data_IF_643872902489
#
_entry.id   IF_643872902489
#
_cell.length_a   1.000
_cell.length_b   1.000
_cell.length_c   1.000
_cell.angle_alpha   90.00
_cell.angle_beta   90.00
_cell.angle_gamma   90.00
#
_symmetry.space_group_name_H-M   'P 1'
#
loop_
_entity.id
_entity.type
_entity.pdbx_description
1 polymer ?
#
# COMPACT_ATOMS: atom_id res chain seq x y z
N UNK A 1 -4.64 -24.95 -25.38
CA UNK A 1 -4.76 -23.75 -24.55
C UNK A 1 -3.88 -23.44 -23.38
N UNK A 2 -2.84 -22.54 -23.46
CA UNK A 2 -1.95 -22.16 -22.73
C UNK A 2 -2.61 -21.66 -21.65
N UNK A 3 -2.37 -22.63 -20.24
CA UNK A 3 -2.77 -22.27 -18.89
C UNK A 3 -2.82 -20.86 -18.82
N UNK A 4 -2.84 -20.17 -17.92
CA UNK A 4 -2.72 -18.67 -17.59
C UNK A 4 -1.76 -19.42 -15.98
N UNK A 5 -0.83 -18.17 -16.18
CA UNK A 5 0.25 -18.40 -14.70
C UNK A 5 -0.04 -17.97 -13.68
N UNK A 6 -1.20 -17.18 -13.65
CA UNK A 6 -2.15 -16.94 -12.53
C UNK A 6 -3.56 -17.53 -12.63
N UNK A 7 -4.34 -17.92 -12.23
CA UNK A 7 -5.58 -18.50 -12.36
C UNK A 7 -6.99 -17.54 -12.16
N UNK A 8 -6.67 -16.35 -12.82
CA UNK A 8 -7.35 -15.03 -11.96
C UNK A 8 -9.03 -15.13 -12.62
N UNK A 9 -9.76 -16.24 -13.72
CA UNK A 9 -11.02 -16.50 -13.39
C UNK A 9 -11.29 -16.92 -12.62
N UNK A 10 -10.41 -18.11 -11.85
CA UNK A 10 -10.80 -19.09 -10.22
C UNK A 10 -11.02 -17.79 -8.92
N UNK A 11 -9.68 -16.81 -9.12
CA UNK A 11 -9.27 -15.86 -8.09
C UNK A 11 -10.96 -14.50 -8.39
N UNK A 12 -11.10 -14.21 -9.55
CA UNK A 12 -12.08 -13.05 -9.63
C UNK A 12 -13.28 -13.19 -10.30
N UNK A 13 -13.73 -14.14 -10.74
CA UNK A 13 -14.71 -14.77 -11.41
C UNK A 13 -14.78 -14.15 -12.57
N UNK A 14 -16.44 -13.63 -12.82
CA UNK A 14 -17.21 -12.84 -14.22
C UNK A 14 -16.05 -11.64 -14.25
N UNK A 15 -15.82 -10.85 -13.33
CA UNK A 15 -15.23 -9.66 -13.10
C UNK A 15 -13.24 -9.75 -14.12
N UNK A 16 -12.99 -10.96 -13.98
CA UNK A 16 -12.23 -11.31 -14.71
C UNK A 16 -12.18 -11.91 -16.31
N UNK A 17 -13.67 -12.30 -16.51
CA UNK A 17 -14.22 -12.74 -17.37
C UNK A 17 -14.22 -11.65 -18.74
N UNK A 18 -14.86 -12.00 -19.88
CA UNK A 18 -15.05 -11.02 -20.45
C UNK A 18 -16.25 -11.37 -20.91
N UNK A 19 -17.11 -10.17 -21.65
CA UNK A 19 -16.48 -8.79 -22.21
C UNK A 19 -16.48 -7.65 -20.36
N UNK A 20 -16.67 -8.59 -18.98
CA UNK A 20 -16.84 -7.60 -18.04
C UNK A 20 -15.25 -7.04 -17.61
N UNK A 21 -14.19 -7.63 -18.18
CA UNK A 21 -12.87 -7.03 -17.61
C UNK A 21 -12.97 -5.90 -18.57
N UNK A 22 -12.33 -4.99 -17.61
CA UNK A 22 -11.69 -3.32 -17.38
C UNK A 22 -10.02 -3.49 -17.04
N UNK A 23 -9.60 -3.04 -18.15
CA UNK A 23 -7.76 -3.71 -17.42
C UNK A 23 -7.38 -1.72 -16.85
N UNK A 24 -8.52 -0.75 -16.75
CA UNK A 24 -8.74 0.19 -16.10
C UNK A 24 -9.02 -0.43 -14.48
N UNK A 25 -9.46 -1.10 -14.29
CA UNK A 25 -9.67 -1.33 -12.81
C UNK A 25 -8.40 -1.18 -11.50
N UNK A 26 -8.49 -0.32 -10.73
CA UNK A 26 -7.61 0.06 -9.69
C UNK A 26 -8.00 -0.81 -8.88
N UNK A 27 -9.73 -1.35 -8.82
CA UNK A 27 -9.76 -2.75 -7.92
C UNK A 27 -11.01 -3.56 -9.13
N UNK A 28 -10.80 -5.12 -9.07
CA UNK A 28 -11.24 -5.74 -9.93
C UNK A 28 -12.93 -6.14 -9.40
N UNK A 29 -12.87 -5.96 -8.05
CA UNK A 29 -14.00 -6.69 -7.10
C UNK A 29 -15.00 -5.55 -7.06
N UNK A 30 -14.50 -4.18 -6.88
CA UNK A 30 -15.53 -2.58 -6.84
C UNK A 30 -15.98 -2.30 -7.96
N UNK A 31 -14.91 -3.07 -9.31
CA UNK A 31 -14.95 -1.94 -10.28
C UNK A 31 -14.93 -0.52 -10.23
N UNK A 32 -14.07 0.08 -9.30
CA UNK A 32 -13.51 1.05 -9.35
C UNK A 32 -12.42 1.36 -10.55
N UNK A 33 -11.96 2.14 -10.89
CA UNK A 33 -11.32 2.68 -11.88
C UNK A 33 -10.25 3.64 -11.51
N UNK A 34 -9.37 3.31 -12.50
CA UNK A 34 -7.61 4.60 -12.29
C UNK A 34 -7.53 4.49 -13.18
N UNK A 35 -6.98 5.69 -14.24
CA UNK A 35 -5.87 5.98 -14.85
C UNK A 35 -4.59 5.66 -14.63
N UNK A 36 -3.96 4.75 -14.39
CA UNK A 36 -2.87 4.60 -14.03
C UNK A 36 -2.26 3.94 -15.83
N UNK A 37 -1.04 4.43 -16.07
CA UNK A 37 0.03 3.60 -17.20
C UNK A 37 0.66 2.31 -16.65
N UNK A 38 0.47 1.45 -17.62
CA UNK A 38 1.15 0.27 -17.17
C UNK A 38 2.83 0.38 -16.88
N UNK A 39 3.53 0.37 -15.78
CA UNK A 39 4.88 0.46 -15.77
C UNK A 39 5.66 -0.26 -16.89
N UNK A 40 5.83 -1.01 -16.93
CA UNK A 40 6.38 -2.10 -18.63
C UNK A 40 6.39 -1.43 -19.59
N UNK A 41 5.19 -1.13 -19.55
CA UNK A 41 4.79 -1.21 -21.16
C UNK A 41 4.65 0.57 -21.29
N UNK A 42 4.74 1.70 -20.95
CA UNK A 42 4.28 2.78 -20.57
C UNK A 42 3.23 3.40 -21.57
N UNK A 43 2.25 2.52 -21.65
CA UNK A 43 0.90 2.55 -22.14
C UNK A 43 -0.04 2.50 -21.29
N UNK A 44 -1.80 2.68 -22.04
CA UNK A 44 -2.53 2.27 -21.27
C UNK A 44 -2.52 0.58 -20.80
N UNK A 45 -2.97 0.28 -19.88
CA UNK A 45 -2.91 -0.91 -19.41
C UNK A 45 -3.71 -1.69 -20.09
N UNK A 46 -3.47 -3.24 -20.87
CA UNK A 46 -4.63 -4.01 -21.85
C UNK A 46 -4.25 -5.72 -20.80
N UNK A 47 -5.32 -6.17 -20.81
CA UNK A 47 -5.68 -7.25 -20.11
C UNK A 47 -4.04 -8.20 -20.85
N UNK A 48 -3.21 -8.33 -21.78
CA UNK A 48 -2.20 -8.64 -21.75
C UNK A 48 -0.94 -8.13 -20.92
N UNK A 49 -1.34 -6.90 -20.29
CA UNK A 49 -0.19 -6.71 -19.33
C UNK A 49 -0.65 -7.37 -17.90
N UNK A 50 -1.62 -8.14 -17.70
CA UNK A 50 -1.67 -8.70 -16.73
C UNK A 50 -1.18 -10.35 -16.69
N UNK A 51 -1.70 -11.09 -17.87
CA UNK A 51 -1.08 -11.98 -18.49
C UNK A 51 0.60 -12.34 -18.34
N UNK A 52 0.81 -11.07 -18.57
CA UNK A 52 2.59 -10.88 -18.33
C UNK A 52 2.96 -11.16 -17.44
N UNK A 53 2.60 -10.66 -16.25
CA UNK A 53 3.32 -10.02 -14.90
C UNK A 53 3.66 -8.73 -14.90
N UNK A 54 3.15 -7.97 -15.75
CA UNK A 54 3.18 -6.47 -15.51
C UNK A 54 2.51 -5.82 -14.45
N UNK A 55 1.34 -6.26 -13.95
CA UNK A 55 0.49 -5.81 -12.78
C UNK A 55 -0.14 -7.20 -13.03
N UNK A 56 -1.13 -7.06 -11.61
CA UNK A 56 -1.80 -8.15 -10.98
C UNK A 56 -2.60 -7.54 -10.30
N UNK A 57 -3.77 -8.34 -9.50
CA UNK A 57 -4.54 -8.00 -8.70
C UNK A 57 -4.08 -8.58 -7.27
N UNK A 58 -4.51 -7.87 -5.93
CA UNK A 58 -4.17 -8.33 -4.72
C UNK A 58 -4.60 -9.72 -4.14
N UNK A 59 -4.75 -10.75 -4.05
CA UNK A 59 -5.37 -11.76 -3.71
C UNK A 59 -5.62 -11.88 -2.09
N UNK A 60 -4.60 -11.54 -0.74
CA UNK A 60 -5.26 -11.23 0.34
C UNK A 60 -6.93 -11.00 0.86
N UNK A 61 -7.23 -12.03 1.15
CA UNK A 61 -9.03 -12.02 1.98
C UNK A 61 -8.71 -10.99 2.95
N UNK A 62 -9.76 -10.11 2.98
CA UNK A 62 -10.34 -9.35 3.58
C UNK A 62 -11.96 -9.37 3.72
N UNK A 63 -12.24 -8.81 4.78
CA UNK A 63 -13.96 -8.67 5.01
C UNK A 63 -14.76 -7.34 4.43
N UNK A 64 -15.61 -7.83 3.66
CA UNK A 64 -16.37 -6.69 2.86
C UNK A 64 -17.11 -5.88 3.94
N UNK A 65 -17.89 -5.00 3.39
CA UNK A 65 -18.59 -3.90 4.25
C UNK A 65 -20.08 -5.16 4.67
N UNK A 66 -20.63 -6.21 4.63
CA UNK A 66 -21.02 -7.24 4.90
C UNK A 66 -20.55 -8.37 5.66
N UNK A 67 -19.47 -8.17 6.30
CA UNK A 67 -18.45 -9.42 7.20
C UNK A 67 -18.19 -10.21 6.25
N UNK A 68 -18.19 -10.60 4.96
CA UNK A 68 -18.00 -11.32 3.50
C UNK A 68 -16.50 -11.81 3.77
N UNK A 69 -16.03 -12.84 3.82
CA UNK A 69 -14.21 -12.64 3.08
C UNK A 69 -14.66 -12.94 1.90
N UNK A 70 -13.64 -12.01 0.79
CA UNK A 70 -13.01 -11.59 -0.24
C UNK A 70 -12.18 -11.37 -0.62
N UNK A 71 -11.37 -11.61 -1.94
CA UNK A 71 -10.49 -10.94 -1.72
C UNK A 71 -10.44 -9.74 -2.45
N UNK A 72 -9.39 -8.59 -1.59
CA UNK A 72 -9.10 -7.47 -1.86
C UNK A 72 -9.14 -6.97 -2.95
N UNK A 73 -8.32 -7.55 -4.42
CA UNK A 73 -8.64 -6.64 -5.67
C UNK A 73 -7.80 -6.06 -6.27
N UNK A 74 -6.99 -5.29 -5.25
CA UNK A 74 -6.66 -4.02 -5.68
C UNK A 74 -5.90 -4.40 -7.03
N UNK A 75 -5.17 -3.14 -7.63
CA UNK A 75 -4.22 -3.68 -9.07
C UNK A 75 -2.68 -3.04 -7.87
N UNK A 76 -1.98 -3.95 -8.56
CA UNK A 76 -0.51 -3.77 -8.53
C UNK A 76 0.29 -4.21 -9.27
N UNK A 77 1.63 -3.41 -9.25
CA UNK A 77 2.58 -4.03 -10.06
C UNK A 77 3.38 -4.72 -9.98
N UNK A 78 3.33 -6.20 -10.24
CA UNK A 78 3.97 -7.37 -9.67
C UNK A 78 5.35 -6.68 -9.39
N UNK A 79 6.71 -6.04 -9.97
CA UNK A 79 7.82 -5.30 -9.53
C UNK A 79 7.25 -4.42 -8.04
N UNK A 80 6.81 -4.24 -7.83
CA UNK A 80 6.48 -3.33 -6.68
C UNK A 80 6.11 -4.37 -5.40
N UNK A 81 5.85 -5.56 -5.78
CA UNK A 81 5.30 -6.82 -4.82
C UNK A 81 4.49 -6.57 -3.83
N UNK A 82 3.11 -6.30 -4.68
CA UNK A 82 1.54 -6.11 -3.76
C UNK A 82 1.23 -4.92 -3.77
N UNK A 83 0.12 -4.50 -3.43
CA UNK A 83 -0.35 -3.11 -3.28
C UNK A 83 -0.58 -2.67 -2.18
N UNK A 84 -0.60 -1.31 -1.77
CA UNK A 84 -0.70 -0.65 -1.04
C UNK A 84 -0.99 -0.91 0.62
N UNK A 85 -2.10 -1.51 0.74
CA UNK A 85 -2.35 -1.91 1.46
C UNK A 85 -1.36 -3.69 2.53
N UNK A 86 -1.06 -4.06 1.38
CA UNK A 86 -0.31 -5.39 2.10
C UNK A 86 0.62 -5.94 0.85
N UNK A 87 1.75 -4.92 1.25
CA UNK A 87 3.47 -4.75 0.56
C UNK A 87 3.50 -6.66 0.29
N UNK A 88 4.29 -7.06 -0.51
CA UNK A 88 5.00 -8.25 -0.25
C UNK A 88 5.96 -8.67 0.89
N UNK A 89 6.96 -7.30 1.08
CA UNK A 89 7.50 -7.47 2.31
C UNK A 89 7.14 -7.97 3.95
N UNK A 90 5.43 -7.37 3.89
CA UNK A 90 5.00 -8.16 5.17
C UNK A 90 4.27 -9.81 4.51
N UNK A 91 4.87 -10.20 3.54
CA UNK A 91 4.24 -11.73 3.07
C UNK A 91 3.87 -12.00 2.19
N UNK A 92 2.91 -10.93 2.01
CA UNK A 92 1.27 -11.19 0.53
C UNK A 92 2.18 -11.32 -0.42
N UNK A 93 0.77 -11.85 -1.76
CA UNK A 93 1.06 -11.76 -3.00
C UNK A 93 2.40 -12.65 -3.58
N UNK A 94 3.00 -13.76 -2.26
CA UNK A 94 4.66 -14.43 -2.65
C UNK A 94 3.87 -14.75 -4.06
N UNK A 95 3.15 -15.85 -4.09
CA UNK A 95 3.11 -16.65 -5.05
C UNK A 95 2.67 -16.09 -6.63
N UNK A 96 1.77 -14.91 -6.38
CA UNK A 96 2.29 -13.95 -8.00
C UNK A 96 3.49 -13.62 -8.41
N UNK A 97 4.37 -13.11 -7.60
CA UNK A 97 5.26 -13.26 -8.24
C UNK A 97 6.31 -14.47 -8.48
N UNK A 98 6.28 -15.23 -7.54
CA UNK A 98 7.03 -16.72 -7.80
C UNK A 98 6.45 -17.44 -9.35
N UNK A 99 5.47 -17.19 -9.42
CA UNK A 99 5.06 -17.94 -10.77
C UNK A 99 5.19 -17.04 -11.71
N UNK A 100 5.16 -15.64 -11.67
CA UNK A 100 6.20 -14.81 -12.93
C UNK A 100 7.41 -15.15 -13.10
N UNK A 101 8.26 -14.78 -11.82
CA UNK A 101 9.35 -15.57 -12.21
C UNK A 101 10.43 -16.59 -12.47
N UNK A 102 9.05 -17.68 -12.33
CA UNK A 102 9.77 -19.09 -12.55
C UNK A 102 8.95 -19.31 -13.92
N UNK A 103 7.73 -19.13 -14.71
CA UNK A 103 7.12 -19.29 -15.83
C UNK A 103 6.29 -20.50 -15.03
N UNK A 104 6.33 -20.97 -13.61
CA UNK A 104 5.53 -21.88 -13.45
C UNK A 104 4.08 -21.50 -13.23
N UNK A 105 2.68 -21.91 -13.53
CA UNK A 105 1.85 -21.97 -13.07
C UNK A 105 1.34 -21.74 -11.66
N UNK A 106 0.66 -20.97 -10.55
CA UNK A 106 0.42 -21.49 -9.48
C UNK A 106 -1.15 -21.76 -9.62
N UNK A 107 -1.43 -22.70 -8.79
CA UNK A 107 -2.87 -23.55 -8.50
C UNK A 107 -3.74 -22.71 -7.51
N UNK A 108 -4.85 -22.58 -7.83
CA UNK A 108 -5.54 -21.60 -6.64
C UNK A 108 -5.36 -21.55 -5.22
N UNK A 109 -4.78 -23.25 -4.49
CA UNK A 109 -4.50 -23.36 -3.30
C UNK A 109 -3.04 -22.62 -2.90
N UNK A 110 -2.18 -22.01 -3.77
CA UNK A 110 -0.71 -21.36 -3.32
C UNK A 110 -1.78 -20.18 -3.08
N UNK A 111 -3.01 -19.63 -3.18
CA UNK A 111 -3.39 -18.17 -2.91
C UNK A 111 -4.36 -18.52 -1.34
N UNK A 112 -4.75 -19.48 -1.06
CA UNK A 112 -5.48 -19.71 -0.33
C UNK A 112 -4.17 -20.30 1.12
N UNK A 113 -3.10 -20.26 1.10
CA UNK A 113 -2.23 -20.80 2.26
C UNK A 113 -1.66 -20.04 3.04
N UNK A 114 -1.31 -18.45 2.70
CA UNK A 114 -0.94 -17.61 2.92
C UNK A 114 -1.77 -17.21 4.07
N UNK A 115 -3.29 -16.52 4.13
CA UNK A 115 -3.77 -16.03 4.77
C UNK A 115 -4.03 -16.45 6.46
N UNK A 116 -3.49 -18.00 6.19
CA UNK A 116 -4.15 -18.88 7.74
C UNK A 116 -2.92 -18.11 8.21
N UNK A 117 -1.83 -17.49 8.36
CA UNK A 117 -0.79 -16.78 9.54
C UNK A 117 -1.23 -15.53 10.06
N UNK A 118 -2.38 -15.21 9.33
CA UNK A 118 -2.89 -13.80 10.06
C UNK A 118 -3.87 -14.01 11.53
N UNK A 119 -4.24 -15.74 11.61
CA UNK A 119 -5.08 -15.90 12.62
C UNK A 119 -4.40 -15.61 13.61
N UNK A 120 -2.96 -15.52 13.61
CA UNK A 120 -2.26 -15.78 14.67
C UNK A 120 -1.73 -13.82 15.07
N UNK A 121 -2.07 -13.16 14.14
CA UNK A 121 -1.98 -11.56 13.76
C UNK A 121 -2.96 -10.95 14.61
N UNK A 122 -4.31 -11.72 14.33
CA UNK A 122 -5.55 -11.09 15.05
C UNK A 122 -5.42 -11.28 16.95
N UNK A 123 -4.78 -12.27 17.48
CA UNK A 123 -3.90 -12.23 18.68
C UNK A 123 -3.25 -10.54 19.10
N UNK A 124 -2.57 -10.16 17.87
CA UNK A 124 -1.81 -9.18 18.24
C UNK A 124 -2.43 -7.42 17.41
N UNK A 125 -3.86 -7.98 16.77
CA UNK A 125 -4.37 -6.71 15.81
C UNK A 125 -5.21 -5.43 16.94
N UNK A 126 -5.05 -5.47 18.08
CA UNK A 126 -5.68 -4.86 19.08
C UNK A 126 -4.75 -4.34 19.63
N UNK A 127 -3.80 -4.22 19.30
CA UNK A 127 -2.50 -3.51 19.78
C UNK A 127 -1.73 -2.16 18.68
N UNK A 128 -2.66 -2.23 17.43
CA UNK A 128 -2.76 -1.14 16.76
C UNK A 128 -3.85 -0.26 16.13
N UNK A 129 -5.10 -0.25 17.12
CA UNK A 129 -5.80 0.99 16.54
C UNK A 129 -5.96 2.19 17.40
N UNK A 130 -4.76 2.31 18.21
CA UNK A 130 -4.38 3.66 18.73
C UNK A 130 -4.98 4.82 17.99
N UNK A 131 -6.55 5.27 18.02
CA UNK A 131 -6.73 6.79 17.13
C UNK A 131 -5.20 7.34 16.67
N UNK A 132 -5.20 7.89 15.76
CA UNK A 132 -3.80 8.99 15.49
C UNK A 132 -4.34 9.58 16.36
N UNK A 133 -3.80 10.25 17.44
CA UNK A 133 -4.39 11.28 18.32
C UNK A 133 -4.38 12.24 17.23
N UNK A 134 -5.38 13.45 17.47
CA UNK A 134 -5.59 14.74 16.99
C UNK A 134 -4.01 15.17 16.56
N UNK A 135 -3.13 15.08 15.54
CA UNK A 135 -1.93 16.17 15.34
C UNK A 135 -2.52 17.46 15.87
N UNK A 136 -1.92 18.16 16.78
CA UNK A 136 -1.99 19.50 17.48
C UNK A 136 -1.76 20.29 16.15
N UNK A 137 -2.68 21.42 16.69
CA UNK A 137 -3.03 22.28 15.48
C UNK A 137 -1.46 22.47 15.15
N UNK A 138 -1.41 22.91 14.00
CA UNK A 138 0.40 23.06 13.34
C UNK A 138 0.61 24.95 14.35
N UNK A 139 1.30 24.73 15.26
CA UNK A 139 1.86 26.18 15.83
C UNK A 139 3.01 26.76 14.53
N UNK A 140 2.77 27.88 14.65
CA UNK A 140 3.63 28.31 13.57
C UNK A 140 5.13 27.71 13.88
N UNK A 141 6.26 27.88 12.93
CA UNK A 141 7.49 27.55 12.56
C UNK A 141 8.35 28.08 13.97
N UNK A 142 8.08 29.16 14.32
CA UNK A 142 8.59 29.99 15.60
C UNK A 142 8.34 29.26 17.08
N UNK A 143 7.12 28.96 16.99
CA UNK A 143 7.05 27.94 18.09
C UNK A 143 7.87 26.66 18.38
N UNK A 144 7.23 26.30 17.44
CA UNK A 144 8.15 24.54 17.18
C UNK A 144 9.61 25.07 17.08
N UNK A 145 10.22 25.59 16.89
CA UNK A 145 11.61 26.03 17.42
C UNK A 145 12.48 26.20 19.20
N UNK A 146 11.30 27.63 19.60
CA UNK A 146 11.58 27.57 20.44
C UNK A 146 11.45 25.95 21.39
N UNK A 147 10.33 24.89 21.29
CA UNK A 147 9.88 24.00 22.06
C UNK A 147 11.29 23.34 21.83
N UNK A 148 11.68 22.99 20.94
CA UNK A 148 13.12 22.47 20.36
C UNK A 148 14.19 22.67 20.79
N UNK A 149 14.56 24.15 21.19
CA UNK A 149 15.58 24.75 21.86
C UNK A 149 15.38 24.94 22.90
N UNK A 150 13.98 24.58 23.57
CA UNK A 150 14.14 24.43 25.02
C UNK A 150 13.66 23.47 25.78
N UNK A 151 13.75 22.18 25.10
CA UNK A 151 14.05 21.06 25.02
C UNK A 151 15.33 19.78 25.11
N UNK A 152 15.84 20.97 24.14
CA UNK A 152 17.55 20.73 24.30
C UNK A 152 18.12 21.56 25.30
N UNK A 153 17.67 22.49 25.78
CA UNK A 153 18.35 23.26 26.64
C UNK A 153 18.15 22.28 28.54
N UNK A 154 16.91 21.85 28.14
CA UNK A 154 16.64 20.67 29.55
C UNK A 154 17.37 19.37 29.63
N UNK A 155 17.57 18.80 28.17
CA UNK A 155 18.25 17.80 28.14
C UNK A 155 19.75 17.70 28.38
N UNK A 156 20.32 18.87 28.06
CA UNK A 156 21.71 18.91 28.29
C UNK A 156 22.10 19.67 30.34
N UNK A 157 21.50 19.94 30.88
CA UNK A 157 21.01 20.12 31.84
C UNK A 157 21.32 19.23 33.10
N UNK A 158 20.01 18.23 32.22
CA UNK A 158 19.81 16.75 32.94
C UNK A 158 21.14 15.82 32.79
N UNK A 159 22.07 16.31 31.53
CA UNK A 159 23.51 15.55 31.47
C UNK A 159 23.05 14.33 30.12
N UNK A 160 21.91 14.09 29.54
CA UNK A 160 20.77 12.96 28.73
C UNK A 160 21.25 13.69 27.37
N UNK A 161 22.03 14.51 27.23
CA UNK A 161 21.97 14.77 25.82
C UNK A 161 22.66 14.41 24.67
N UNK A 162 22.09 13.16 23.54
CA UNK A 162 22.51 12.87 22.93
C UNK A 162 22.06 13.39 21.57
N UNK A 163 23.38 14.33 20.92
CA UNK A 163 23.49 15.10 20.04
C UNK A 163 22.75 13.93 18.87
N UNK A 164 23.12 12.29 18.87
CA UNK A 164 22.27 12.10 17.24
C UNK A 164 20.78 12.08 17.15
N UNK A 165 20.41 11.96 18.28
CA UNK A 165 18.79 11.81 19.26
C UNK A 165 18.58 12.95 18.45
N UNK A 166 18.88 14.37 18.95
CA UNK A 166 18.69 16.07 18.26
C UNK A 166 18.81 15.83 16.69
N UNK A 167 19.47 15.07 16.14
CA UNK A 167 20.12 15.43 14.63
C UNK A 167 18.77 14.53 14.18
N UNK A 168 18.19 13.24 14.44
CA UNK A 168 17.67 12.69 14.01
C UNK A 168 15.70 13.61 14.28
N UNK A 169 15.57 13.78 14.91
CA UNK A 169 14.08 14.57 15.71
C UNK A 169 13.97 15.81 14.24
N UNK A 170 15.66 16.59 14.51
CA UNK A 170 15.32 17.90 13.17
C UNK A 170 15.37 17.35 12.34
N UNK A 171 15.75 16.84 11.72
CA UNK A 171 15.45 15.69 10.60
C UNK A 171 13.98 14.96 9.67
N UNK A 172 13.41 14.79 10.99
CA UNK A 172 11.45 14.44 11.00
C UNK A 172 11.55 15.73 10.92
N UNK A 173 11.80 16.77 11.53
CA UNK A 173 10.60 17.85 11.83
C UNK A 173 10.98 18.31 10.24
N UNK A 174 11.77 18.61 9.78
CA UNK A 174 12.10 19.44 8.41
C UNK A 174 11.74 18.01 7.23
N UNK A 175 11.60 16.92 7.23
CA UNK A 175 10.80 16.45 6.53
C UNK A 175 9.17 16.66 6.31
N UNK A 176 8.46 16.42 7.95
CA UNK A 176 7.00 16.71 7.93
C UNK A 176 6.85 18.12 7.31
N UNK A 177 7.55 18.80 7.38
CA UNK A 177 7.89 20.94 6.67
C UNK A 177 7.11 20.58 5.11
N UNK A 178 8.21 19.56 4.77
CA UNK A 178 8.15 19.50 2.93
C UNK A 178 6.87 18.45 2.84
N UNK A 179 6.39 17.74 3.67
CA UNK A 179 5.31 17.33 3.37
C UNK A 179 3.87 18.50 3.07
N UNK A 180 3.85 18.78 4.45
CA UNK A 180 3.37 20.09 4.55
C UNK A 180 2.91 21.03 3.30
N UNK A 181 4.07 21.33 3.24
CA UNK A 181 4.41 22.70 2.16
C UNK A 181 3.93 21.92 0.60
N UNK A 182 4.15 20.57 0.22
CA UNK A 182 3.50 19.47 -0.70
C UNK A 182 2.20 20.25 -1.19
N UNK A 183 1.44 20.02 0.46
CA UNK A 183 -0.01 19.25 0.71
C UNK A 183 -0.63 20.73 0.24
N UNK A 184 0.29 22.13 0.80
CA UNK A 184 -0.65 23.54 0.58
C UNK A 184 -0.42 23.63 -0.80
N UNK A 185 0.52 23.42 -1.76
CA UNK A 185 0.24 23.21 -3.08
C UNK A 185 -0.37 23.04 -4.04
N UNK A 186 -0.89 21.33 -3.29
CA UNK A 186 -1.91 20.74 -3.93
C UNK A 186 -3.37 21.20 -3.50
N UNK A 187 -3.52 22.15 -2.18
CA UNK A 187 -4.55 22.21 -2.02
C UNK A 187 -4.95 23.93 -3.05
N UNK A 188 -4.35 24.41 -3.84
CA UNK A 188 -4.19 25.72 -4.77
C UNK A 188 -4.82 26.12 -5.82
N UNK A 189 -5.01 24.51 -6.75
CA UNK A 189 -5.02 24.60 -7.65
C UNK A 189 -6.72 24.49 -8.29
N UNK A 190 -7.67 25.12 -7.37
CA UNK A 190 -8.64 25.28 -8.09
C UNK A 190 -9.40 26.92 -8.49
N UNK A 191 -8.57 27.04 -10.16
CA UNK A 191 -9.33 28.03 -10.78
C UNK A 191 -10.93 28.44 -10.55
N UNK A 192 -10.92 29.26 -10.48
CA UNK A 192 -12.32 29.50 -10.29
C UNK A 192 -12.91 30.06 -11.81
#
# INVERSE_FOLDING_TARGET
MTRDIIPFSELYGENWSRPNFDPHFDNIRTRTKYLHHCSQCRKIPKRSCYTKGHMAFCTVHIKDKDSNWVRHGQRFTVQSGGCDAHPRVQGYNHAIADAFKTGVPAGIEAFDEYDRRDERAELTADAHTEPRGDTPATGDAESILAEADAEAEDQIEKGEYDPEVTVKALRELANRKKWAEKDRRKGTSKPA
#
